data_IF_344074147335
#
_entry.id   IF_344074147335
#
_cell.length_a   1.000
_cell.length_b   1.000
_cell.length_c   1.000
_cell.angle_alpha   90.00
_cell.angle_beta   90.00
_cell.angle_gamma   90.00
#
_symmetry.space_group_name_H-M   'P 1'
#
loop_
_entity.id
_entity.type
_entity.pdbx_description
1 polymer ?
#
# COMPACT_ATOMS: atom_id res chain seq x y z
N UNK A 1 -7.81 15.34 3.86
CA UNK A 1 -8.56 15.41 2.53
C UNK A 1 -9.30 16.60 2.56
N UNK A 2 -9.63 16.61 0.78
CA UNK A 2 -10.74 17.95 0.57
C UNK A 2 -11.40 17.37 -0.90
N UNK A 3 -12.52 17.79 -0.81
CA UNK A 3 -13.62 18.02 -2.12
C UNK A 3 -13.62 19.10 -2.67
N UNK A 4 -13.67 19.38 -4.04
CA UNK A 4 -13.63 20.94 -4.52
C UNK A 4 -14.90 20.24 -5.50
N UNK A 5 -15.51 21.99 -5.36
CA UNK A 5 -16.32 22.03 -6.67
C UNK A 5 -15.63 21.93 -8.01
N UNK A 6 -16.12 21.08 -8.78
CA UNK A 6 -15.59 20.85 -10.01
C UNK A 6 -15.52 22.15 -11.09
N UNK A 7 -16.26 22.76 -10.74
CA UNK A 7 -16.96 24.08 -12.07
C UNK A 7 -15.89 25.39 -11.26
N UNK A 8 -15.91 25.92 -9.84
CA UNK A 8 -15.30 26.37 -9.39
C UNK A 8 -14.47 26.36 -8.39
N UNK A 9 -13.48 25.32 -8.12
CA UNK A 9 -12.95 25.06 -7.48
C UNK A 9 -12.62 25.49 -6.03
N UNK A 10 -14.17 25.82 -5.27
CA UNK A 10 -14.19 26.19 -4.14
C UNK A 10 -14.33 24.61 -3.37
N UNK A 11 -14.17 25.03 -1.88
CA UNK A 11 -13.45 24.09 -1.66
C UNK A 11 -15.44 23.61 -0.47
N UNK A 12 -15.56 22.17 -1.04
CA UNK A 12 -17.13 22.01 -0.64
C UNK A 12 -16.97 21.66 0.84
N UNK A 13 -15.60 20.75 1.08
CA UNK A 13 -15.48 20.67 2.65
C UNK A 13 -14.28 20.13 2.63
N UNK A 14 -13.68 20.05 4.04
CA UNK A 14 -11.90 19.42 4.64
C UNK A 14 -11.94 18.91 5.90
N UNK A 15 -11.94 17.71 5.53
CA UNK A 15 -11.61 16.78 6.45
C UNK A 15 -9.91 16.32 7.46
N UNK A 16 -9.35 16.47 8.32
CA UNK A 16 -8.01 16.78 8.80
C UNK A 16 -8.22 15.20 9.45
N UNK A 17 -7.06 14.02 9.25
CA UNK A 17 -6.63 13.05 9.48
C UNK A 17 -5.95 13.29 10.84
N UNK A 18 -5.24 14.13 10.77
CA UNK A 18 -4.63 13.80 12.25
C UNK A 18 -4.96 15.28 13.03
N UNK A 19 -5.04 15.61 14.70
CA UNK A 19 -5.96 16.68 15.38
C UNK A 19 -5.35 17.96 14.53
N UNK A 20 -6.03 19.02 14.79
CA UNK A 20 -5.48 20.28 14.21
C UNK A 20 -4.57 21.04 15.01
N UNK A 21 -3.87 21.95 14.15
CA UNK A 21 -3.30 22.72 14.86
C UNK A 21 -3.68 23.22 16.22
N UNK A 22 -3.12 24.09 17.02
CA UNK A 22 -1.71 23.31 17.66
C UNK A 22 -1.39 22.30 18.35
N UNK A 23 -2.17 21.12 18.33
CA UNK A 23 -2.35 19.96 19.25
C UNK A 23 -0.66 19.01 19.01
N UNK A 24 0.21 19.55 17.95
CA UNK A 24 1.18 19.10 17.91
C UNK A 24 1.44 17.65 17.28
N UNK A 25 0.46 17.14 16.75
CA UNK A 25 0.54 15.95 15.92
C UNK A 25 0.63 16.68 13.99
N UNK A 26 1.40 16.36 13.51
CA UNK A 26 1.67 16.26 12.09
C UNK A 26 2.13 14.97 11.40
N UNK A 27 1.76 14.29 10.30
CA UNK A 27 1.81 13.72 9.20
C UNK A 27 -0.04 13.15 9.12
N UNK A 28 -0.12 12.15 9.15
CA UNK A 28 -1.16 10.98 8.79
C UNK A 28 -2.24 11.32 7.29
N UNK A 29 -0.93 11.56 6.27
CA UNK A 29 -0.87 12.07 5.09
C UNK A 29 -1.53 10.72 4.06
N UNK A 30 -2.93 11.72 3.60
CA UNK A 30 -3.82 10.65 2.60
C UNK A 30 -2.40 10.38 1.06
N UNK A 31 -1.99 9.62 1.12
CA UNK A 31 -0.98 9.11 -0.14
C UNK A 31 -1.61 7.64 -0.50
N UNK A 32 -0.76 7.70 -2.12
CA UNK A 32 -1.28 5.83 -2.48
C UNK A 32 -2.38 6.62 -3.61
N UNK A 33 -2.40 7.89 -4.06
CA UNK A 33 -3.37 8.15 -5.24
C UNK A 33 -4.92 7.94 -5.12
N UNK A 34 -5.86 7.44 -5.84
CA UNK A 34 -7.44 7.72 -5.91
C UNK A 34 -8.18 7.05 -4.68
N UNK A 35 -9.05 7.47 -3.80
CA UNK A 35 -9.73 7.29 -3.36
C UNK A 35 -10.74 6.44 -3.81
N UNK A 36 -11.11 5.38 -3.21
CA UNK A 36 -12.32 4.65 -3.90
C UNK A 36 -13.65 5.17 -3.36
N UNK A 37 -14.38 5.27 -4.53
CA UNK A 37 -15.89 5.98 -4.18
C UNK A 37 -16.68 4.88 -3.75
N UNK A 38 -17.70 5.19 -2.74
CA UNK A 38 -19.14 4.23 -3.04
C UNK A 38 -20.05 5.11 -2.98
N UNK A 39 -20.86 4.79 -4.31
CA UNK A 39 -22.24 5.61 -4.50
C UNK A 39 -23.07 5.26 -3.96
N UNK A 40 -23.56 3.62 -3.68
CA UNK A 40 -24.26 2.99 -2.95
C UNK A 40 -24.04 3.24 -1.32
N UNK A 41 -22.93 3.60 -0.55
CA UNK A 41 -23.23 4.02 0.72
C UNK A 41 -22.88 5.82 0.90
N UNK A 42 -22.68 6.24 0.04
CA UNK A 42 -22.46 7.73 -0.06
C UNK A 42 -21.64 7.87 0.87
N UNK A 43 -20.14 7.12 0.01
CA UNK A 43 -18.56 6.79 1.30
C UNK A 43 -17.45 7.10 0.23
N UNK A 44 -16.48 7.27 0.72
CA UNK A 44 -15.25 7.37 0.49
C UNK A 44 -14.02 6.82 0.91
N UNK A 45 -13.31 5.79 0.62
CA UNK A 45 -12.44 5.18 1.55
C UNK A 45 -11.18 5.50 1.02
N UNK A 46 -10.28 5.99 2.13
CA UNK A 46 -8.66 6.53 1.96
C UNK A 46 -8.05 5.65 2.83
N UNK A 47 -6.57 5.59 2.67
CA UNK A 47 -5.45 5.15 3.55
C UNK A 47 -4.77 6.32 4.04
N UNK A 48 -4.35 5.93 5.02
CA UNK A 48 -3.05 7.21 6.18
C UNK A 48 -2.01 6.32 5.86
N UNK A 49 -0.67 7.70 6.18
CA UNK A 49 0.32 7.53 6.75
C UNK A 49 0.62 7.48 7.93
N UNK A 50 1.50 7.15 8.82
CA UNK A 50 2.10 7.69 9.85
C UNK A 50 2.14 8.89 10.59
N UNK A 51 2.75 9.03 11.96
CA UNK A 51 2.70 10.76 12.11
C UNK A 51 4.04 11.21 11.69
N UNK A 52 4.37 12.34 11.21
CA UNK A 52 6.05 13.07 11.64
C UNK A 52 6.52 13.61 12.65
N UNK A 53 5.36 14.59 13.32
CA UNK A 53 5.67 14.43 14.80
C UNK A 53 4.67 14.01 15.79
N UNK A 54 4.60 14.05 16.96
CA UNK A 54 3.63 13.77 18.14
C UNK A 54 3.87 15.02 19.66
N UNK A 55 3.44 15.25 20.10
CA UNK A 55 3.26 15.85 21.05
C UNK A 55 4.17 15.46 21.87
N UNK A 56 5.15 16.02 22.89
CA UNK A 56 6.18 15.63 23.67
C UNK A 56 5.57 14.87 25.30
N UNK A 57 4.24 15.43 25.44
CA UNK A 57 3.20 14.19 26.18
C UNK A 57 3.33 13.17 25.90
N UNK A 58 2.35 13.01 24.70
CA UNK A 58 2.45 11.62 24.12
C UNK A 58 3.38 11.01 23.85
N UNK A 59 4.59 11.71 23.73
CA UNK A 59 5.89 10.75 23.67
C UNK A 59 6.83 9.95 24.64
N UNK A 60 6.22 10.98 25.88
CA UNK A 60 6.59 10.76 27.29
C UNK A 60 5.88 9.57 27.49
N UNK A 61 4.46 9.88 27.29
CA UNK A 61 3.65 8.55 27.43
C UNK A 61 3.97 7.23 27.23
N UNK A 62 3.98 7.04 25.62
CA UNK A 62 4.29 6.05 24.94
C UNK A 62 5.85 5.21 25.02
N UNK A 63 6.89 6.25 25.54
CA UNK A 63 8.33 5.45 26.49
C UNK A 63 7.70 4.92 27.54
N UNK A 64 6.85 5.62 28.48
CA UNK A 64 6.48 5.08 29.52
C UNK A 64 5.54 3.67 29.77
N UNK A 65 4.68 3.59 28.44
CA UNK A 65 4.04 2.51 28.14
C UNK A 65 4.69 1.08 27.55
N UNK A 66 5.73 1.70 27.22
CA UNK A 66 6.58 0.23 26.94
C UNK A 66 6.54 -0.52 25.96
N UNK A 67 6.02 -1.55 25.94
CA UNK A 67 5.62 -2.54 25.32
C UNK A 67 3.87 -3.30 25.24
N UNK A 68 3.15 -2.35 26.06
CA UNK A 68 2.04 -2.69 25.84
C UNK A 68 1.41 -1.55 24.97
N UNK A 69 0.89 -2.57 24.14
CA UNK A 69 0.14 -1.90 22.46
C UNK A 69 -0.73 -1.25 23.34
N UNK A 70 -1.57 -1.45 24.25
CA UNK A 70 -3.22 -1.21 24.59
C UNK A 70 -2.90 0.16 25.75
N UNK A 71 -1.80 0.12 25.86
CA UNK A 71 -1.30 1.25 26.95
C UNK A 71 -0.68 2.73 26.03
N UNK A 72 0.11 1.97 24.84
CA UNK A 72 0.96 3.01 23.77
C UNK A 72 -0.02 3.47 23.20
N UNK A 73 -1.60 2.75 22.68
CA UNK A 73 -2.51 3.32 21.87
C UNK A 73 -3.54 4.55 22.84
N UNK A 74 -3.13 4.43 24.14
CA UNK A 74 -4.05 4.94 24.52
C UNK A 74 -3.62 6.36 24.84
N UNK A 75 -2.15 6.68 24.55
CA UNK A 75 -1.18 7.76 24.63
C UNK A 75 -1.48 8.65 23.45
N UNK A 76 -1.76 8.04 21.98
CA UNK A 76 -2.46 9.07 21.44
C UNK A 76 -3.56 9.24 21.19
N UNK A 77 -3.87 10.70 20.68
CA UNK A 77 -5.02 11.49 20.87
C UNK A 77 -6.27 10.51 19.76
N UNK A 78 -7.64 10.19 20.31
CA UNK A 78 -8.81 9.31 19.81
C UNK A 78 -9.06 10.10 18.52
N UNK A 79 -8.50 11.37 17.70
CA UNK A 79 -8.74 12.04 16.60
C UNK A 79 -7.26 12.09 15.79
N UNK A 80 -6.63 11.18 16.32
CA UNK A 80 -5.19 10.93 14.97
C UNK A 80 -5.26 9.49 14.69
N UNK A 81 -6.01 9.88 13.37
CA UNK A 81 -5.82 8.73 12.58
C UNK A 81 -4.86 8.39 11.42
N UNK A 82 -3.57 8.14 11.84
CA UNK A 82 -2.63 7.56 11.28
C UNK A 82 -2.77 6.19 10.86
N UNK A 83 -2.00 5.80 10.00
CA UNK A 83 -1.72 4.51 9.52
C UNK A 83 -2.92 3.50 9.67
N UNK A 84 -4.01 4.24 9.02
CA UNK A 84 -5.58 3.77 8.99
C UNK A 84 -6.52 3.74 7.87
N UNK A 85 -6.95 2.35 7.80
CA UNK A 85 -8.00 2.80 6.73
C UNK A 85 -9.62 3.77 7.45
N UNK A 86 -9.98 4.61 6.65
CA UNK A 86 -11.22 5.84 7.05
C UNK A 86 -11.97 5.52 5.60
N UNK A 87 -13.61 5.50 6.36
CA UNK A 87 -14.50 5.75 5.53
C UNK A 87 -15.24 7.26 5.94
N UNK A 88 -14.96 8.22 4.74
CA UNK A 88 -15.24 9.69 5.04
C UNK A 88 -16.73 9.83 4.37
N UNK A 89 -17.83 10.61 4.57
CA UNK A 89 -19.05 10.64 3.88
C UNK A 89 -18.68 11.65 2.87
N UNK A 90 -19.38 10.67 1.82
CA UNK A 90 -19.11 11.90 0.28
C UNK A 90 -19.44 13.30 0.29
N UNK A 91 -20.66 13.68 1.03
CA UNK A 91 -21.30 14.59 0.53
C UNK A 91 -20.28 15.90 1.69
N UNK A 92 -20.54 15.59 2.84
CA UNK A 92 -19.72 16.27 4.28
C UNK A 92 -18.44 16.36 4.40
N UNK A 93 -17.86 15.44 3.94
CA UNK A 93 -16.41 14.96 4.75
C UNK A 93 -16.38 14.26 5.71
N UNK A 94 -17.61 13.94 6.70
CA UNK A 94 -17.84 13.67 8.25
C UNK A 94 -17.02 12.35 8.25
N UNK A 95 -16.50 11.88 9.52
CA UNK A 95 -15.66 10.35 9.55
C UNK A 95 -16.46 9.52 10.03
N UNK A 96 -17.09 8.60 8.92
CA UNK A 96 -18.04 7.16 9.02
C UNK A 96 -17.48 6.49 10.41
N UNK A 97 -15.72 6.27 9.69
CA UNK A 97 -15.45 5.07 10.92
C UNK A 97 -13.70 5.15 10.50
N UNK A 98 -13.05 5.27 11.37
CA UNK A 98 -11.37 5.04 10.76
C UNK A 98 -10.83 3.49 11.83
N UNK A 99 -9.76 2.62 10.92
CA UNK A 99 -9.21 1.69 11.47
C UNK A 99 -7.79 1.61 11.53
N UNK A 100 -7.46 1.74 12.64
CA UNK A 100 -6.39 2.22 12.69
C UNK A 100 -5.30 0.35 12.90
N UNK A 101 -4.22 0.49 11.68
CA UNK A 101 -3.54 -1.10 12.05
C UNK A 101 -2.41 -0.90 12.92
N UNK A 102 -1.68 0.00 13.53
CA UNK A 102 -1.03 -0.03 14.41
C UNK A 102 -1.39 0.53 15.36
N UNK A 103 -0.56 0.40 16.76
CA UNK A 103 -0.88 1.29 18.35
C UNK A 103 -0.45 2.38 18.15
N UNK A 104 0.75 3.11 17.23
CA UNK A 104 1.64 3.39 16.76
C UNK A 104 2.58 3.81 15.87
N UNK A 105 2.80 4.69 15.21
CA UNK A 105 3.60 5.00 14.47
C UNK A 105 4.07 6.55 14.23
N UNK A 106 5.32 7.23 14.53
CA UNK A 106 5.61 8.13 14.33
C UNK A 106 7.29 8.38 13.37
N UNK A 107 7.59 8.20 12.85
CA UNK A 107 8.77 8.93 11.66
C UNK A 107 9.23 9.81 10.78
N UNK A 108 10.21 9.79 10.46
CA UNK A 108 9.98 10.52 9.36
C UNK A 108 11.88 10.39 8.79
N UNK A 109 11.56 10.64 7.49
CA UNK A 109 12.99 10.63 6.41
C UNK A 109 14.35 10.76 7.62
N UNK A 110 14.74 11.69 8.22
CA UNK A 110 15.49 11.73 9.26
C UNK A 110 15.70 10.54 9.80
N UNK A 111 14.92 9.63 10.41
CA UNK A 111 15.23 8.38 10.88
C UNK A 111 16.27 7.41 10.23
N UNK A 112 16.18 7.70 8.40
CA UNK A 112 17.36 7.05 8.19
C UNK A 112 19.00 7.62 8.35
N UNK A 113 19.48 8.45 8.72
CA UNK A 113 20.34 9.23 9.32
C UNK A 113 21.17 9.09 7.81
N UNK A 114 20.72 9.51 6.67
CA UNK A 114 21.69 9.75 5.05
C UNK A 114 22.21 11.18 5.20
N UNK A 115 21.58 12.10 5.97
CA UNK A 115 22.51 13.54 5.96
C UNK A 115 23.06 13.39 7.40
N UNK A 116 23.48 12.32 7.91
CA UNK A 116 24.07 12.77 9.28
C UNK A 116 23.36 12.12 10.64
N UNK A 117 23.43 12.42 12.03
CA UNK A 117 22.56 11.84 13.12
C UNK A 117 21.38 12.55 12.55
N UNK A 118 20.35 11.55 13.20
CA UNK A 118 19.24 11.92 12.93
C UNK A 118 18.52 12.80 13.69
N UNK A 119 18.24 14.22 13.40
CA UNK A 119 17.94 15.59 13.67
C UNK A 119 16.55 15.85 13.74
N UNK A 120 15.85 14.97 13.11
CA UNK A 120 14.19 15.05 13.07
C UNK A 120 13.71 13.86 13.39
N UNK A 121 14.16 12.75 13.51
CA UNK A 121 13.37 11.31 14.15
C UNK A 121 12.28 11.58 15.07
N UNK A 122 11.54 11.22 15.35
CA UNK A 122 10.83 11.50 16.48
C UNK A 122 11.24 10.31 17.20
N UNK A 123 11.04 10.26 19.05
CA UNK A 123 11.75 9.19 20.02
C UNK A 123 10.19 9.14 21.04
N UNK A 124 10.15 7.83 20.97
CA UNK A 124 10.46 6.81 19.69
C UNK A 124 9.84 6.60 18.70
N UNK A 125 10.77 6.11 17.81
CA UNK A 125 10.49 6.41 16.08
C UNK A 125 9.53 5.18 15.98
N UNK A 126 8.65 5.12 15.14
CA UNK A 126 7.93 3.77 14.64
C UNK A 126 8.95 3.63 13.49
N UNK A 127 7.70 2.49 12.80
CA UNK A 127 8.43 1.68 11.44
C UNK A 127 7.80 1.82 10.59
N UNK A 128 7.02 3.40 9.89
CA UNK A 128 7.10 3.66 9.04
C UNK A 128 6.32 2.94 8.25
N UNK A 129 4.57 2.40 8.71
CA UNK A 129 4.06 1.54 8.26
C UNK A 129 2.95 1.87 7.25
N UNK A 130 2.90 2.95 6.79
CA UNK A 130 1.74 3.43 6.04
C UNK A 130 0.86 2.55 5.62
N UNK A 131 -0.53 2.78 4.83
CA UNK A 131 -1.27 2.61 3.85
C UNK A 131 -1.41 3.67 2.99
N UNK A 132 -0.37 3.20 2.10
CA UNK A 132 0.93 3.74 0.92
C UNK A 132 -0.60 3.53 -0.49
N UNK A 133 -1.49 2.47 -0.42
CA UNK A 133 -2.01 2.21 -1.49
C UNK A 133 -3.34 3.29 -1.24
N UNK A 134 -4.07 3.31 -2.57
CA UNK A 134 -5.51 3.29 -2.26
C UNK A 134 -6.54 2.30 -1.86
N UNK A 135 -7.54 2.56 -0.76
CA UNK A 135 -7.91 1.05 -1.03
C UNK A 135 -8.65 0.77 -2.10
N UNK A 136 -9.19 -0.39 -2.32
CA UNK A 136 -10.15 -1.05 -3.26
C UNK A 136 -11.46 -1.81 -2.64
N UNK A 137 -12.17 -0.79 -3.18
CA UNK A 137 -13.88 -1.62 -3.46
C UNK A 137 -14.06 -2.82 -4.10
N UNK A 138 -14.47 -3.81 -3.62
CA UNK A 138 -14.88 -4.98 -4.56
C UNK A 138 -16.11 -5.65 -3.70
N UNK A 139 -16.40 -6.99 -4.97
CA UNK A 139 -17.34 -7.55 -4.08
C UNK A 139 -17.25 -9.06 -4.03
N UNK A 140 -17.09 -10.35 -3.08
CA UNK A 140 -17.17 -11.16 -3.03
C UNK A 140 -18.33 -12.07 -3.20
N UNK A 141 -18.32 -13.59 -3.21
CA UNK A 141 -19.31 -14.38 -3.23
C UNK A 141 -19.18 -15.19 -2.32
N UNK A 142 -20.14 -14.77 -1.02
CA UNK A 142 -19.73 -15.89 -0.12
C UNK A 142 -20.48 -17.18 -0.36
N UNK A 143 -19.98 -18.29 -0.09
CA UNK A 143 -20.15 -19.76 -0.21
C UNK A 143 -21.19 -20.17 0.31
N UNK A 144 -22.66 -20.94 -0.37
CA UNK A 144 -23.76 -20.96 0.60
C UNK A 144 -25.49 -20.28 0.92
N UNK A 145 -24.71 -18.67 0.70
CA UNK A 145 -25.66 -17.43 0.81
C UNK A 145 -26.25 -16.91 -0.41
N UNK A 146 -25.82 -17.23 -1.60
CA UNK A 146 -26.27 -16.46 -2.77
C UNK A 146 -26.34 -14.61 -2.51
N UNK A 147 -25.45 -14.51 -1.33
CA UNK A 147 -25.25 -12.88 -0.95
C UNK A 147 -24.05 -12.81 -1.42
N UNK A 148 -23.96 -11.36 -2.18
CA UNK A 148 -22.47 -10.47 -2.92
C UNK A 148 -22.56 -9.82 -1.35
N UNK A 149 -20.89 -9.69 -0.78
CA UNK A 149 -20.97 -8.70 -0.12
C UNK A 149 -19.48 -7.69 -0.55
N UNK A 150 -19.75 -6.84 -0.40
CA UNK A 150 -19.08 -5.59 -0.61
C UNK A 150 -17.50 -5.66 0.69
N UNK A 151 -16.74 -5.73 0.13
CA UNK A 151 -15.08 -5.65 1.11
C UNK A 151 -14.66 -4.24 0.59
N UNK A 152 -13.84 -3.39 1.60
CA UNK A 152 -12.71 -2.16 1.20
C UNK A 152 -11.61 -3.34 1.41
N UNK A 153 -10.54 -3.18 0.51
CA UNK A 153 -9.26 -3.66 1.26
C UNK A 153 -7.80 -2.91 0.93
N UNK A 154 -7.12 -2.39 1.55
CA UNK A 154 -5.54 -2.15 0.65
C UNK A 154 -4.45 -2.53 1.87
N UNK A 155 -3.73 -3.02 0.96
CA UNK A 155 -2.14 -2.79 1.74
C UNK A 155 -1.36 -2.32 2.47
N UNK A 156 -0.71 -2.47 3.44
CA UNK A 156 0.42 -1.64 4.08
C UNK A 156 1.59 -1.94 4.04
N UNK A 157 2.33 -1.01 4.11
CA UNK A 157 3.87 -1.20 4.14
C UNK A 157 4.56 -2.39 5.27
N UNK A 158 3.73 -2.73 6.24
CA UNK A 158 4.30 -3.46 6.78
C UNK A 158 3.87 -4.89 6.27
N UNK A 159 3.93 -5.03 5.17
CA UNK A 159 3.55 -6.61 4.12
C UNK A 159 2.35 -7.10 4.38
N UNK A 160 1.14 -6.11 5.11
CA UNK A 160 -0.05 -7.16 5.54
C UNK A 160 -0.93 -6.45 4.59
N UNK A 161 -2.02 -6.83 4.03
CA UNK A 161 -3.04 -6.90 3.69
C UNK A 161 -4.33 -7.23 4.21
N UNK A 162 -5.27 -6.12 4.02
CA UNK A 162 -5.93 -5.74 5.25
C UNK A 162 -7.32 -5.51 4.44
N UNK A 163 -8.59 -6.65 4.72
CA UNK A 163 -9.68 -6.15 4.50
C UNK A 163 -11.08 -6.11 5.45
N UNK A 164 -11.74 -4.74 5.32
CA UNK A 164 -12.52 -4.50 5.99
C UNK A 164 -14.11 -4.41 5.81
N UNK A 165 -14.94 -4.58 6.80
CA UNK A 165 -16.48 -4.79 5.92
C UNK A 165 -16.58 -2.86 5.97
N UNK A 166 -17.36 -2.39 4.88
CA UNK A 166 -17.35 -1.03 4.33
C UNK A 166 -18.20 -0.34 5.11
N UNK A 167 -19.47 -1.15 5.49
CA UNK A 167 -20.31 0.00 6.64
C UNK A 167 -20.01 -0.03 8.07
N UNK A 168 -18.54 -0.46 8.64
CA UNK A 168 -18.18 -0.33 9.91
C UNK A 168 -16.99 -0.32 10.17
N UNK A 169 -16.07 -0.80 9.26
CA UNK A 169 -14.32 -0.67 9.17
C UNK A 169 -14.21 -1.88 10.08
N UNK A 170 -14.93 -3.01 10.25
CA UNK A 170 -14.53 -3.77 11.36
C UNK A 170 -13.50 -4.74 10.28
N UNK A 171 -12.80 -5.51 10.46
CA UNK A 171 -11.40 -6.47 9.65
C UNK A 171 -12.16 -7.85 9.71
N UNK A 172 -12.16 -8.14 8.52
CA UNK A 172 -12.78 -9.27 7.71
C UNK A 172 -11.81 -10.11 8.27
N UNK A 173 -10.82 -10.10 7.47
CA UNK A 173 -9.22 -10.56 7.37
C UNK A 173 -8.38 -10.04 7.11
N UNK A 174 -7.28 -10.55 7.43
CA UNK A 174 -5.75 -10.07 7.44
C UNK A 174 -4.64 -10.89 7.16
N UNK A 175 -3.87 -11.06 5.90
CA UNK A 175 -2.90 -11.72 5.56
C UNK A 175 -1.47 -10.95 5.46
N UNK A 176 -0.63 -11.81 6.02
CA UNK A 176 1.18 -11.07 5.70
C UNK A 176 1.28 -11.51 4.05
N UNK A 177 1.77 -10.81 3.41
CA UNK A 177 2.17 -11.67 1.79
C UNK A 177 3.35 -11.61 1.91
N UNK A 178 4.36 -10.92 3.11
CA UNK A 178 5.86 -11.18 2.54
C UNK A 178 6.48 -9.73 4.16
N UNK A 179 8.01 -9.62 3.95
CA UNK A 179 8.07 -9.04 4.91
C UNK A 179 7.63 -7.31 4.65
N UNK A 180 8.09 -6.67 5.64
CA UNK A 180 7.65 -5.06 5.76
C UNK A 180 9.04 -4.45 5.92
N UNK A 181 8.30 -3.14 5.17
CA UNK A 181 10.21 -2.66 5.17
C UNK A 181 9.45 -0.71 4.69
N UNK A 182 10.43 0.55 5.49
CA UNK A 182 10.36 1.59 5.51
C UNK A 182 9.53 1.80 4.02
N UNK A 183 10.70 1.68 2.93
CA UNK A 183 10.16 1.78 1.45
C UNK A 183 9.22 0.79 1.07
N UNK A 184 8.65 0.30 1.95
CA UNK A 184 7.61 -0.96 1.54
C UNK A 184 7.82 -2.14 1.51
N UNK A 185 6.69 -3.04 2.09
CA UNK A 185 6.31 -4.23 1.95
C UNK A 185 5.07 -4.05 0.77
N UNK A 186 3.73 -3.79 0.75
CA UNK A 186 2.73 -3.19 -0.09
C UNK A 186 2.68 -2.12 -0.40
N UNK A 187 2.71 -1.41 -1.73
CA UNK A 187 2.66 -0.06 -1.61
C UNK A 187 2.25 0.10 -3.40
N UNK A 188 1.57 1.07 -3.57
CA UNK A 188 1.10 1.34 -4.78
C UNK A 188 0.15 1.31 -5.44
N UNK A 189 -0.30 -0.13 -4.93
CA UNK A 189 -1.75 -0.48 -5.27
C UNK A 189 -1.69 -2.40 -5.77
N UNK A 190 -2.77 -2.64 -5.31
CA UNK A 190 -2.73 -4.13 -5.28
C UNK A 190 -4.44 -4.26 -6.88
N UNK A 191 -4.60 -5.28 -7.10
CA UNK A 191 -5.53 -5.56 -8.06
C UNK A 191 -6.82 -6.41 -7.23
N UNK A 192 -7.88 -6.33 -7.89
CA UNK A 192 -8.78 -7.36 -7.58
C UNK A 192 -9.64 -8.04 -8.80
N UNK A 193 -9.70 -9.64 -9.07
CA UNK A 193 -11.06 -9.86 -9.86
C UNK A 193 -12.22 -10.39 -9.75
N UNK A 194 -12.36 -9.99 -8.28
CA UNK A 194 -13.63 -10.61 -7.59
C UNK A 194 -13.69 -12.07 -7.17
N UNK A 195 -12.45 -12.42 -7.12
CA UNK A 195 -12.23 -13.79 -6.89
C UNK A 195 -11.24 -13.75 -6.08
N UNK A 196 -10.15 -12.93 -6.38
CA UNK A 196 -8.94 -13.04 -5.89
C UNK A 196 -7.94 -11.43 -5.72
N UNK A 197 -7.48 -11.18 -4.89
CA UNK A 197 -6.50 -10.20 -4.41
C UNK A 197 -5.44 -9.95 -4.66
N UNK A 198 -4.57 -9.35 -5.62
CA UNK A 198 -3.09 -9.82 -6.46
C UNK A 198 -2.12 -8.01 -5.98
N UNK A 199 -1.44 -8.99 -4.89
CA UNK A 199 -0.43 -7.87 -4.02
C UNK A 199 0.92 -8.35 -4.79
N UNK A 200 1.42 -7.13 -4.44
CA UNK A 200 3.21 -6.87 -4.98
C UNK A 200 3.73 -6.11 -3.75
N UNK A 201 4.48 -7.44 -3.19
CA UNK A 201 5.48 -7.02 -1.95
C UNK A 201 6.58 -6.63 -2.13
N UNK A 202 7.10 -5.72 -1.82
CA UNK A 202 8.39 -4.95 -2.44
C UNK A 202 9.67 -5.48 -1.68
N UNK A 203 9.38 -6.00 -0.55
CA UNK A 203 10.01 -6.51 0.65
C UNK A 203 11.29 -5.64 0.47
N UNK A 204 11.32 -4.20 0.94
CA UNK A 204 12.58 -3.46 0.59
C UNK A 204 13.58 -3.26 1.07
N UNK A 205 13.78 -3.89 2.72
CA UNK A 205 14.24 -4.36 3.58
C UNK A 205 15.13 -5.23 3.60
N UNK A 206 14.84 -6.19 2.12
CA UNK A 206 15.75 -7.68 1.66
C UNK A 206 15.53 -9.03 2.81
N UNK A 207 14.44 -8.43 3.66
CA UNK A 207 14.70 -9.81 4.67
C UNK A 207 14.01 -10.66 4.38
N UNK A 208 14.54 -12.06 4.62
CA UNK A 208 14.43 -13.53 4.63
C UNK A 208 12.92 -13.65 4.62
N UNK A 209 12.14 -14.31 3.62
CA UNK A 209 10.79 -14.71 4.19
C UNK A 209 10.53 -16.48 3.89
N UNK A 210 10.36 -16.85 5.17
CA UNK A 210 10.34 -18.49 5.52
C UNK A 210 9.69 -18.87 4.45
N UNK A 211 8.52 -18.83 4.25
CA UNK A 211 7.19 -19.41 3.97
C UNK A 211 7.71 -19.41 2.01
N UNK A 212 8.69 -18.36 1.31
CA UNK A 212 8.87 -18.67 0.27
C UNK A 212 10.52 -19.06 0.36
N UNK A 213 11.15 -19.87 0.59
CA UNK A 213 12.25 -20.51 0.88
C UNK A 213 13.68 -19.88 1.13
N UNK A 214 13.14 -18.48 2.08
CA UNK A 214 14.15 -17.86 2.52
C UNK A 214 14.27 -16.85 1.82
N UNK A 215 13.95 -16.27 0.62
CA UNK A 215 13.94 -15.03 -0.51
C UNK A 215 13.85 -13.82 0.21
N UNK A 216 14.76 -12.88 -0.38
CA UNK A 216 14.70 -11.73 -0.02
C UNK A 216 14.62 -10.78 -0.76
N UNK A 217 13.97 -10.96 -2.22
CA UNK A 217 13.65 -10.52 -3.21
C UNK A 217 11.79 -10.03 -2.74
N UNK A 218 11.44 -9.30 -3.53
CA UNK A 218 10.00 -9.03 -3.87
C UNK A 218 9.34 -10.13 -4.05
N UNK A 219 7.51 -10.11 -4.44
CA UNK A 219 6.88 -11.16 -4.37
C UNK A 219 5.32 -11.07 -4.66
N UNK A 220 4.93 -11.30 -6.09
CA UNK A 220 3.35 -11.05 -6.26
C UNK A 220 3.11 -12.14 -5.68
N UNK A 221 1.61 -12.19 -4.69
CA UNK A 221 0.90 -13.00 -4.13
C UNK A 221 -0.55 -12.84 -4.70
N UNK A 222 -1.59 -14.03 -4.87
CA UNK A 222 -2.49 -14.19 -5.00
C UNK A 222 -3.26 -14.36 -3.35
N UNK A 223 -4.60 -13.83 -3.05
CA UNK A 223 -5.21 -14.36 -1.72
C UNK A 223 -6.51 -14.46 -2.37
N UNK A 224 -7.23 -15.14 -1.52
CA UNK A 224 -8.46 -15.62 -1.62
C UNK A 224 -9.40 -14.38 -1.43
N UNK A 225 -10.12 -13.99 -2.11
CA UNK A 225 -10.75 -12.03 -2.00
C UNK A 225 -11.90 -12.92 -1.06
N UNK A 226 -12.67 -13.51 -0.36
CA UNK A 226 -13.42 -14.16 0.70
C UNK A 226 -12.49 -14.16 1.84
N UNK A 227 -11.28 -15.26 2.05
CA UNK A 227 -10.83 -15.83 3.32
C UNK A 227 -9.56 -15.25 3.63
N UNK A 228 -8.74 -14.51 2.78
CA UNK A 228 -7.38 -13.74 2.63
C UNK A 228 -6.34 -15.13 2.10
N UNK A 229 -7.12 -16.37 2.46
CA UNK A 229 -6.18 -17.35 1.80
C UNK A 229 -4.94 -17.03 1.06
N UNK A 230 -3.50 -17.31 1.12
CA UNK A 230 -2.72 -17.23 0.26
C UNK A 230 -2.56 -18.50 -1.09
N UNK A 231 -3.58 -18.51 -2.17
CA UNK A 231 -3.48 -18.92 -2.91
C UNK A 231 -2.23 -19.27 -3.47
N UNK A 232 -1.43 -18.61 -4.15
CA UNK A 232 -0.35 -18.76 -4.74
C UNK A 232 0.59 -17.75 -4.18
N UNK A 233 2.21 -17.78 -4.42
CA UNK A 233 3.38 -16.68 -4.33
C UNK A 233 4.35 -16.49 -5.67
N UNK A 234 4.79 -15.97 -6.23
CA UNK A 234 6.03 -15.89 -7.23
C UNK A 234 6.71 -14.98 -6.85
N UNK A 235 7.68 -15.30 -6.97
CA UNK A 235 9.27 -14.44 -7.06
C UNK A 235 9.11 -14.24 -8.41
N UNK A 236 9.97 -12.56 -8.60
CA UNK A 236 10.56 -12.82 -10.11
C UNK A 236 11.83 -13.21 -9.96
N UNK A 237 11.76 -14.05 -11.61
CA UNK A 237 12.83 -14.87 -12.16
C UNK A 237 14.30 -14.18 -11.91
N UNK A 238 14.17 -13.03 -12.23
CA UNK A 238 15.60 -12.08 -12.22
C UNK A 238 15.47 -11.37 -10.99
N UNK A 239 14.93 -11.88 -9.78
CA UNK A 239 15.13 -11.03 -8.74
C UNK A 239 14.25 -9.43 -8.50
N UNK A 240 14.75 -8.62 -7.86
CA UNK A 240 14.40 -7.29 -7.77
C UNK A 240 13.27 -6.91 -7.05
N UNK A 241 12.70 -6.40 -6.41
CA UNK A 241 11.50 -5.27 -5.72
C UNK A 241 10.43 -5.53 -6.21
N UNK A 242 9.11 -5.86 -6.01
CA UNK A 242 7.96 -5.92 -6.65
C UNK A 242 6.99 -4.47 -6.14
N UNK A 243 7.62 -3.33 -6.14
CA UNK A 243 6.91 -2.54 -5.65
C UNK A 243 6.46 -1.85 -6.59
N UNK A 244 6.21 -1.87 -7.79
CA UNK A 244 4.75 -1.23 -8.92
C UNK A 244 3.66 -1.91 -8.43
N UNK A 245 2.31 -1.60 -9.10
CA UNK A 245 1.38 -2.03 -8.29
C UNK A 245 0.84 -3.10 -9.55
N UNK A 246 -0.02 -3.69 -8.93
CA UNK A 246 -0.29 -5.16 -9.37
C UNK A 246 -1.35 -4.56 -10.40
N UNK A 247 -1.64 -5.00 -12.04
CA UNK A 247 -2.71 -4.45 -12.53
C UNK A 247 -3.34 -6.06 -13.21
N UNK A 248 -5.02 -6.07 -13.08
CA UNK A 248 -5.13 -7.72 -13.67
C UNK A 248 -6.32 -7.44 -14.94
N UNK A 249 -6.23 -8.17 -15.72
CA UNK A 249 -7.40 -8.55 -16.89
C UNK A 249 -7.26 -9.49 -17.33
N UNK A 250 -8.68 -10.24 -17.65
CA UNK A 250 -8.62 -11.46 -18.44
C UNK A 250 -7.76 -12.68 -18.58
N UNK A 251 -7.72 -12.58 -16.66
CA UNK A 251 -7.07 -14.29 -16.31
C UNK A 251 -5.62 -13.79 -16.35
N UNK A 252 -5.03 -12.79 -16.45
CA UNK A 252 -3.88 -12.23 -16.45
C UNK A 252 -3.07 -11.48 -15.37
N UNK A 253 -1.82 -11.53 -14.36
CA UNK A 253 -1.64 -10.62 -13.37
C UNK A 253 -0.49 -9.63 -14.43
N UNK A 254 -0.05 -8.25 -14.32
CA UNK A 254 0.65 -7.90 -15.00
C UNK A 254 1.63 -7.02 -13.32
N UNK A 255 2.73 -7.72 -13.25
CA UNK A 255 3.68 -6.57 -12.32
C UNK A 255 5.16 -6.47 -12.41
N UNK A 256 5.42 -5.71 -12.35
CA UNK A 256 7.02 -5.30 -12.65
C UNK A 256 7.80 -5.25 -11.19
N UNK A 257 9.24 -4.83 -11.32
CA UNK A 257 10.25 -4.88 -10.60
C UNK A 257 11.42 -3.77 -10.79
N UNK A 258 11.44 -3.40 -9.30
CA UNK A 258 12.91 -2.36 -9.43
C UNK A 258 14.00 -2.82 -9.46
N UNK A 259 15.03 -2.34 -9.88
CA UNK A 259 16.36 -2.58 -9.43
C UNK A 259 16.52 -2.26 -8.12
N UNK A 260 16.80 -3.25 -7.15
CA UNK A 260 17.23 -3.06 -6.18
C UNK A 260 19.00 -3.13 -5.66
N UNK A 261 18.99 -2.00 -5.68
CA UNK A 261 20.62 -1.76 -5.59
C UNK A 261 21.43 -2.84 -4.46
N UNK A 262 21.11 -3.50 -4.03
CA UNK A 262 21.37 -4.55 -3.10
C UNK A 262 21.50 -6.08 -3.97
N UNK A 263 21.02 -6.07 -4.73
CA UNK A 263 20.91 -7.56 -5.57
C UNK A 263 21.46 -7.08 -7.31
N UNK A 264 21.01 -6.34 -7.87
CA UNK A 264 21.40 -6.18 -9.63
C UNK A 264 22.47 -6.07 -9.64
N UNK A 265 23.30 -6.72 -9.89
CA UNK A 265 24.45 -6.45 -11.14
C UNK A 265 24.41 -5.40 -12.15
N UNK A 266 24.88 -4.43 -12.43
CA UNK A 266 24.27 -3.59 -13.56
C UNK A 266 23.48 -3.88 -14.91
N UNK A 267 23.61 -5.41 -14.86
CA UNK A 267 23.04 -5.83 -16.08
C UNK A 267 21.68 -6.37 -16.03
N UNK A 268 20.78 -5.91 -14.46
CA UNK A 268 19.66 -6.40 -14.76
C UNK A 268 18.82 -5.28 -14.38
N UNK A 269 18.52 -4.32 -15.18
CA UNK A 269 17.59 -2.90 -14.91
C UNK A 269 15.84 -2.81 -14.92
N UNK A 270 15.31 -3.56 -14.28
CA UNK A 270 14.19 -3.85 -14.10
C UNK A 270 13.26 -4.91 -14.91
N UNK A 271 12.14 -5.14 -14.95
CA UNK A 271 11.76 -6.61 -15.52
C UNK A 271 10.10 -6.12 -15.54
N UNK A 272 9.53 -6.39 -16.38
CA UNK A 272 7.44 -6.42 -16.95
C UNK A 272 7.32 -7.67 -16.62
N UNK A 273 6.67 -8.30 -16.31
CA UNK A 273 6.00 -9.07 -16.19
C UNK A 273 4.60 -9.53 -16.52
N UNK A 274 3.65 -10.50 -16.91
CA UNK A 274 2.50 -10.93 -17.31
C UNK A 274 2.49 -12.65 -16.62
N UNK A 275 1.47 -12.70 -15.66
CA UNK A 275 1.46 -14.29 -14.42
C UNK A 275 0.07 -14.79 -14.87
N UNK A 276 -0.15 -15.79 -14.83
CA UNK A 276 -1.36 -16.51 -14.53
C UNK A 276 -2.15 -16.16 -13.65
N UNK A 277 -3.33 -15.77 -14.11
CA UNK A 277 -4.00 -15.26 -12.30
C UNK A 277 -4.32 -16.52 -11.69
N UNK A 278 -4.58 -17.64 -11.84
CA UNK A 278 -5.10 -19.04 -11.20
C UNK A 278 -3.96 -19.60 -10.15
N UNK A 279 -2.41 -19.54 -10.96
CA UNK A 279 -1.53 -19.99 -10.49
C UNK A 279 0.05 -19.39 -10.44
N UNK A 280 0.02 -18.48 -10.71
CA UNK A 280 1.31 -17.43 -10.60
C UNK A 280 1.77 -17.75 -11.42
N UNK A 281 2.00 -18.51 -12.37
CA UNK A 281 3.09 -19.01 -12.99
C UNK A 281 3.35 -17.73 -14.63
N UNK A 282 4.60 -17.54 -14.63
CA UNK A 282 5.03 -16.07 -15.17
C UNK A 282 4.74 -17.40 -16.98
N UNK A 283 3.88 -16.22 -17.55
CA UNK A 283 3.55 -16.45 -18.90
C UNK A 283 4.60 -15.49 -19.78
N UNK A 284 5.00 -14.59 -19.50
CA UNK A 284 5.72 -13.46 -20.42
C UNK A 284 6.45 -12.72 -19.80
N UNK A 285 7.75 -11.87 -19.78
CA UNK A 285 9.07 -11.44 -19.43
C UNK A 285 9.42 -10.40 -20.37
N UNK A 286 9.89 -9.49 -20.10
CA UNK A 286 10.45 -8.14 -20.72
C UNK A 286 11.56 -7.86 -20.11
N UNK A 287 12.56 -7.26 -20.55
CA UNK A 287 13.84 -6.14 -20.10
C UNK A 287 13.26 -4.99 -20.20
N UNK A 288 12.86 -4.21 -18.98
CA UNK A 288 12.63 -2.72 -19.49
C UNK A 288 13.52 -1.88 -19.64
N UNK A 289 14.21 -2.23 -19.29
CA UNK A 289 15.99 -1.35 -19.91
C UNK A 289 15.79 -0.46 -18.38
N UNK A 290 15.15 -0.23 -17.44
CA UNK A 290 14.71 0.52 -16.01
C UNK A 290 14.23 0.22 -15.05
N UNK A 291 14.27 0.66 -14.29
CA UNK A 291 13.21 0.19 -12.78
C UNK A 291 11.55 0.77 -12.96
N UNK A 292 10.94 -0.09 -12.89
CA UNK A 292 9.19 0.15 -12.79
C UNK A 292 8.46 0.11 -11.65
N UNK A 293 7.73 1.51 -11.47
CA UNK A 293 6.91 2.00 -10.45
C UNK A 293 5.95 1.79 -10.75
N UNK A 294 5.55 1.53 -11.72
CA UNK A 294 3.85 1.99 -12.68
C UNK A 294 2.95 0.33 -12.91
N UNK A 295 2.09 1.17 -12.53
CA UNK A 295 0.68 -0.39 -13.04
C UNK A 295 0.91 0.08 -14.54
N UNK A 296 0.44 -1.23 -14.92
CA UNK A 296 0.16 -1.19 -16.60
C UNK A 296 -1.33 -0.59 -16.64
N UNK A 297 -1.39 -0.05 -17.76
CA UNK A 297 -2.53 0.07 -18.09
C UNK A 297 -3.33 -0.66 -19.16
N UNK A 298 -4.73 -1.23 -19.13
CA UNK A 298 -5.18 -2.12 -20.08
C UNK A 298 -6.33 -1.48 -21.10
N UNK A 299 -5.84 -1.46 -22.36
CA UNK A 299 -7.19 -0.86 -23.09
C UNK A 299 -7.00 -1.56 -24.35
N UNK A 300 -8.38 -2.43 -25.12
CA UNK A 300 -8.60 -2.52 -26.62
C UNK A 300 -7.44 -3.69 -26.74
N UNK A 301 -6.72 -4.68 -25.82
CA UNK A 301 -6.28 -5.66 -26.33
C UNK A 301 -4.68 -4.94 -26.04
N UNK A 302 -4.50 -3.83 -25.72
CA UNK A 302 -3.15 -3.11 -26.00
C UNK A 302 -2.63 -2.78 -24.22
N UNK A 303 -1.30 -3.34 -23.68
CA UNK A 303 -0.61 -3.10 -22.52
C UNK A 303 0.26 -1.74 -22.55
N UNK A 304 -0.10 -1.27 -21.98
CA UNK A 304 0.37 0.29 -21.85
C UNK A 304 1.64 0.61 -20.72
N UNK A 305 3.00 0.52 -20.30
CA UNK A 305 3.39 0.50 -19.37
C UNK A 305 4.83 1.31 -19.38
N UNK A 306 4.98 2.31 -17.64
CA UNK A 306 6.26 2.87 -18.16
C UNK A 306 7.34 2.35 -17.59
N UNK A 307 8.38 2.49 -17.61
CA UNK A 307 10.18 2.03 -17.38
C UNK A 307 11.24 3.33 -16.85
N UNK A 308 11.79 3.26 -16.32
CA UNK A 308 12.49 4.51 -15.74
C UNK A 308 12.21 5.45 -14.75
N UNK A 309 12.01 5.09 -13.62
CA UNK A 309 11.59 5.49 -12.19
C UNK A 309 13.29 5.50 -11.36
N UNK A 310 13.58 6.57 -11.29
CA UNK A 310 15.06 6.68 -10.77
C UNK A 310 14.91 7.36 -10.20
N UNK A 311 14.17 8.15 -9.51
CA UNK A 311 14.30 9.41 -8.90
C UNK A 311 14.30 9.68 -7.31
N UNK A 312 13.55 8.74 -5.98
CA UNK A 312 13.05 8.52 -5.30
C UNK A 312 14.14 8.59 -3.69
N UNK A 313 15.55 8.50 -4.27
CA UNK A 313 16.49 8.47 -3.49
C UNK A 313 16.83 7.09 -3.08
N UNK A 314 16.11 6.15 -3.05
CA UNK A 314 15.72 4.80 -2.70
C UNK A 314 16.41 3.28 -3.79
N UNK A 315 17.48 4.23 -5.24
CA UNK A 315 17.96 3.45 -6.14
C UNK A 315 16.60 3.38 -7.23
N UNK A 316 17.24 3.13 -8.25
CA UNK A 316 16.25 2.69 -9.15
C UNK A 316 17.20 2.96 -10.56
N UNK A 317 16.91 2.32 -11.82
CA UNK A 317 17.58 2.79 -13.06
C UNK A 317 16.47 3.57 -14.38
N UNK A 318 17.04 4.91 -14.03
CA UNK A 318 16.16 5.46 -15.20
C UNK A 318 16.56 4.88 -16.68
N UNK A 319 14.64 4.93 -17.55
CA UNK A 319 14.89 4.69 -18.83
C UNK A 319 14.09 5.64 -19.33
N UNK A 320 13.29 6.43 -19.27
CA UNK A 320 12.18 7.52 -19.99
C UNK A 320 11.57 6.55 -20.97
N UNK A 321 10.99 5.79 -20.86
CA UNK A 321 10.36 5.25 -21.51
C UNK A 321 9.02 4.99 -21.26
N UNK A 322 8.10 4.29 -22.35
CA UNK A 322 6.41 4.28 -22.18
C UNK A 322 6.51 2.89 -23.43
N UNK A 323 5.84 1.59 -23.27
CA UNK A 323 5.76 0.69 -24.21
C UNK A 323 4.22 0.03 -24.29
N UNK A 324 4.78 0.44 -25.36
CA UNK A 324 2.97 -0.71 -26.05
C UNK A 324 3.35 -1.83 -26.26
N UNK A 325 2.58 -2.57 -25.60
CA UNK A 325 2.38 -4.19 -26.37
C UNK A 325 0.86 -4.36 -26.58
N UNK A 326 0.60 -5.48 -28.23
CA UNK A 326 -0.04 -5.78 -28.63
C UNK A 326 -0.22 -7.23 -28.82
N UNK A 327 -1.56 -8.15 -28.53
CA UNK A 327 -0.86 -9.15 -28.99
C UNK A 327 -1.53 -9.43 -30.38
N UNK A 328 -0.10 -10.23 -31.03
CA UNK A 328 -0.72 -10.77 -32.11
C UNK A 328 -1.87 -11.12 -32.70
#
# INVERSE_FOLDING_TARGET
MLALDVNTGAIVWKTYTVPALPAGYTGGAVWGSSPAIDTKRGQLYIGTGNNYTIPASAQACVLAAGSDSVAVHACIAADDHFDSIMALDLETGAIRWATAALPFDAWTVGCLGFFGPPTNCPEPAGPDFDFAQAPALFTVDLPGRGNHQDVVGAGQKSGQYWALDPDTGAVRWMTQTGPGGTAGGLQWGSAVDGKRVYTANANSNNKPWPDAGGATTGMWSALDATTGQILWQTRPPHGGGTSGPATTANGVVFGCTIDSSHAATQDDPGWMYALDAATGAVLWEFASGGSCLSGAAISNGNVFWGSGYGNLGFGGTPNNKLYAFQLP
#
